data_IF_663735521039
#
_entry.id   IF_663735521039
#
_cell.length_a   1.000
_cell.length_b   1.000
_cell.length_c   1.000
_cell.angle_alpha   90.00
_cell.angle_beta   90.00
_cell.angle_gamma   90.00
#
_symmetry.space_group_name_H-M   'P 1'
#
loop_
_entity.id
_entity.type
_entity.pdbx_description
1 polymer ?
#
# COMPACT_ATOMS: atom_id res chain seq x y z
N UNK A 1 -23.12 49.91 23.32
CA UNK A 1 -24.04 49.39 23.58
C UNK A 1 -24.19 48.09 22.90
N UNK A 2 -23.38 47.06 22.97
CA UNK A 2 -23.01 45.69 22.92
C UNK A 2 -24.41 44.91 23.31
N UNK A 3 -25.41 44.87 21.91
CA UNK A 3 -26.39 43.67 22.86
C UNK A 3 -25.78 42.34 22.75
N UNK A 4 -25.15 41.19 23.43
CA UNK A 4 -24.36 40.11 23.67
C UNK A 4 -25.57 39.20 23.38
N UNK A 5 -25.50 38.45 22.24
CA UNK A 5 -26.38 37.16 21.87
C UNK A 5 -27.18 36.30 23.22
N UNK A 6 -28.56 36.25 22.62
CA UNK A 6 -29.68 35.80 23.50
C UNK A 6 -29.05 34.63 23.98
N UNK A 7 -29.63 34.33 25.10
CA UNK A 7 -29.24 32.36 25.70
C UNK A 7 -30.02 31.75 24.26
N UNK A 8 -31.38 31.99 23.72
CA UNK A 8 -32.47 31.20 22.80
C UNK A 8 -31.18 31.01 21.35
N UNK A 9 -30.26 32.09 21.09
CA UNK A 9 -29.41 32.32 19.94
C UNK A 9 -28.11 31.45 20.42
N UNK A 10 -27.68 31.26 21.48
CA UNK A 10 -26.65 30.53 21.96
C UNK A 10 -26.85 29.03 21.55
N UNK A 11 -28.27 28.48 22.36
CA UNK A 11 -28.42 27.02 22.21
C UNK A 11 -28.95 26.98 20.72
N UNK A 12 -29.40 27.83 19.67
CA UNK A 12 -29.81 26.81 18.85
C UNK A 12 -28.30 26.76 17.85
N UNK A 13 -27.48 27.41 18.02
CA UNK A 13 -25.35 27.48 17.48
C UNK A 13 -25.25 26.02 18.45
N UNK A 14 -25.11 25.84 19.40
CA UNK A 14 -24.35 25.07 20.60
C UNK A 14 -24.98 23.21 19.90
N UNK A 15 -26.37 23.61 20.04
CA UNK A 15 -27.17 21.86 19.84
C UNK A 15 -26.72 21.48 18.12
N UNK A 16 -26.57 22.07 17.19
CA UNK A 16 -25.86 21.51 15.86
C UNK A 16 -24.36 21.32 15.83
N UNK A 17 -23.61 21.96 16.67
CA UNK A 17 -22.40 22.11 16.63
C UNK A 17 -22.01 21.08 17.64
N UNK A 18 -22.78 20.46 18.72
CA UNK A 18 -22.50 19.72 19.08
C UNK A 18 -23.04 18.10 18.62
N UNK A 19 -24.04 18.27 17.74
CA UNK A 19 -24.66 17.00 17.00
C UNK A 19 -23.48 16.83 16.01
N UNK A 20 -23.27 17.91 15.13
CA UNK A 20 -21.92 17.86 14.10
C UNK A 20 -20.71 17.07 15.19
N UNK A 21 -19.57 17.57 16.08
CA UNK A 21 -19.36 17.13 16.90
C UNK A 21 -19.56 15.54 17.06
N UNK A 22 -20.26 15.26 17.36
CA UNK A 22 -20.84 13.67 17.61
C UNK A 22 -21.04 12.92 16.52
N UNK A 23 -21.51 13.32 15.42
CA UNK A 23 -21.74 12.69 14.00
C UNK A 23 -20.00 12.52 13.15
N UNK A 24 -19.16 13.78 13.84
CA UNK A 24 -17.85 13.31 12.79
C UNK A 24 -17.03 12.27 13.54
N UNK A 25 -17.18 12.28 15.23
CA UNK A 25 -16.58 11.16 16.20
C UNK A 25 -17.03 10.02 15.48
N UNK A 26 -18.42 9.39 15.07
CA UNK A 26 -18.91 8.42 15.28
C UNK A 26 -18.56 7.97 13.77
N UNK A 27 -18.48 9.09 12.48
CA UNK A 27 -17.83 8.61 11.65
C UNK A 27 -16.39 8.40 11.47
N UNK A 28 -15.69 8.90 12.08
CA UNK A 28 -13.76 8.76 12.20
C UNK A 28 -13.23 7.69 12.22
N UNK A 29 -13.02 6.82 11.47
CA UNK A 29 -12.59 5.49 11.94
C UNK A 29 -10.93 6.10 12.71
N UNK A 30 -10.44 5.14 13.38
CA UNK A 30 -9.51 5.42 14.43
C UNK A 30 -8.89 4.94 13.52
N UNK A 31 -7.49 6.03 13.20
CA UNK A 31 -6.75 5.72 12.10
C UNK A 31 -5.43 4.89 12.72
N UNK A 32 -5.00 3.54 12.02
CA UNK A 32 -4.09 2.51 12.61
C UNK A 32 -2.93 3.94 12.80
N UNK A 33 -2.45 3.13 14.68
CA UNK A 33 -0.90 3.87 14.95
C UNK A 33 0.06 3.07 13.91
N UNK A 34 0.62 3.92 13.23
CA UNK A 34 1.43 3.03 11.66
C UNK A 34 3.18 3.67 12.75
N UNK A 35 3.61 2.81 13.03
CA UNK A 35 5.08 2.67 13.35
C UNK A 35 5.92 2.99 11.49
N UNK A 36 6.45 3.99 11.89
CA UNK A 36 7.33 4.04 10.36
C UNK A 36 8.38 2.84 10.21
N UNK A 37 8.37 2.52 9.01
CA UNK A 37 9.69 1.46 8.67
C UNK A 37 10.71 1.42 9.21
N UNK A 38 10.82 0.69 9.26
CA UNK A 38 12.56 0.05 9.89
C UNK A 38 13.80 0.68 8.85
N UNK A 39 14.56 1.33 9.07
CA UNK A 39 15.45 2.03 8.33
C UNK A 39 16.27 0.45 7.91
N UNK A 40 16.74 -0.01 8.52
CA UNK A 40 17.42 -1.66 8.16
C UNK A 40 17.13 -2.00 7.43
N UNK A 41 18.60 -2.74 6.48
CA UNK A 41 17.79 -3.41 5.51
C UNK A 41 16.59 -4.55 5.47
N UNK A 42 16.02 -4.65 4.40
CA UNK A 42 15.18 -5.52 4.80
C UNK A 42 15.57 -6.89 5.03
N UNK A 43 15.33 -7.77 5.92
CA UNK A 43 15.09 -9.30 6.06
C UNK A 43 15.82 -10.18 5.10
N UNK A 44 16.91 -10.67 5.17
CA UNK A 44 17.19 -11.74 4.04
C UNK A 44 16.27 -13.10 4.03
N UNK A 45 15.31 -13.18 4.73
CA UNK A 45 13.98 -14.16 4.87
C UNK A 45 13.28 -13.24 4.50
N UNK A 46 12.34 -14.07 3.67
CA UNK A 46 10.61 -13.73 3.36
C UNK A 46 10.09 -14.26 4.57
N UNK A 47 9.39 -12.78 4.92
CA UNK A 47 8.38 -13.75 6.44
C UNK A 47 6.86 -14.22 5.79
N UNK A 48 6.59 -15.45 6.49
CA UNK A 48 5.01 -15.99 6.14
C UNK A 48 4.03 -15.03 6.70
N UNK A 49 3.51 -14.08 6.29
CA UNK A 49 2.29 -13.61 7.06
C UNK A 49 1.28 -14.30 6.81
N UNK A 50 0.49 -14.44 8.43
CA UNK A 50 -1.02 -15.00 7.73
C UNK A 50 -1.56 -13.97 7.47
N UNK A 51 -1.59 -13.44 6.28
CA UNK A 51 -2.93 -12.90 5.37
C UNK A 51 -3.29 -13.17 4.61
N UNK A 52 -4.30 -12.81 3.87
CA UNK A 52 -4.94 -13.29 2.50
C UNK A 52 -4.01 -12.63 1.33
N UNK A 53 -3.64 -13.09 0.14
CA UNK A 53 -2.83 -12.47 -0.83
C UNK A 53 -3.74 -10.95 -1.44
N UNK A 54 -3.04 -10.09 -1.64
CA UNK A 54 -3.63 -8.43 -2.36
C UNK A 54 -2.87 -8.44 -3.09
N UNK A 55 -3.01 -8.00 -4.97
CA UNK A 55 -2.55 -7.52 -5.35
C UNK A 55 -1.81 -6.29 -5.43
N UNK A 56 -0.62 -6.15 -5.44
CA UNK A 56 0.54 -4.34 -5.44
C UNK A 56 -0.05 -3.64 -6.58
N UNK A 57 0.25 -2.44 -6.77
CA UNK A 57 0.55 -1.48 -7.87
C UNK A 57 1.98 -0.96 -7.58
N UNK A 58 2.50 -1.59 -7.78
CA UNK A 58 4.22 -1.43 -8.06
C UNK A 58 4.46 -0.84 -9.12
N UNK A 59 5.17 0.17 -9.06
CA UNK A 59 4.91 1.11 -10.46
C UNK A 59 6.13 1.22 -11.06
N UNK A 60 7.43 0.82 -10.04
CA UNK A 60 8.70 0.70 -10.36
C UNK A 60 9.57 -0.29 -9.54
N UNK A 61 10.79 -1.14 -9.60
CA UNK A 61 11.42 -1.93 -9.54
C UNK A 61 12.46 -2.29 -9.74
N UNK A 62 13.36 -2.22 -9.24
CA UNK A 62 15.23 -2.24 -9.57
C UNK A 62 15.55 -3.40 -10.52
N UNK A 63 15.50 -4.54 -10.23
CA UNK A 63 15.33 -5.73 -10.56
C UNK A 63 14.52 -6.45 -10.72
N UNK A 64 14.24 -7.50 -11.53
CA UNK A 64 15.37 -7.37 -12.58
C UNK A 64 15.11 -6.33 -13.90
N UNK A 65 16.26 -6.74 -14.94
CA UNK A 65 16.42 -5.52 -15.48
C UNK A 65 15.60 -4.91 -16.33
N UNK A 66 14.08 -4.49 -15.87
CA UNK A 66 13.07 -3.55 -16.34
C UNK A 66 13.55 -2.39 -17.19
N UNK A 67 15.05 -1.61 -16.79
CA UNK A 67 15.22 -0.21 -17.78
C UNK A 67 15.64 -0.51 -19.19
N UNK A 68 15.79 -2.04 -19.34
CA UNK A 68 16.36 -2.28 -20.94
C UNK A 68 15.05 -2.88 -21.64
N UNK A 69 14.07 -2.97 -21.19
CA UNK A 69 12.28 -3.05 -21.64
C UNK A 69 11.62 -1.74 -22.07
N UNK A 70 11.33 -1.49 -23.20
CA UNK A 70 10.46 -0.55 -24.08
C UNK A 70 9.22 -0.37 -22.73
N UNK A 71 9.05 0.84 -22.51
CA UNK A 71 8.10 1.24 -21.23
C UNK A 71 6.62 0.42 -21.50
N UNK A 72 6.41 0.34 -22.34
CA UNK A 72 4.71 -0.53 -22.41
C UNK A 72 5.05 -2.28 -22.16
N UNK A 73 6.13 -2.75 -22.46
CA UNK A 73 7.00 -3.75 -21.86
C UNK A 73 7.28 -4.20 -20.58
N UNK A 74 7.45 -3.20 -19.84
CA UNK A 74 7.94 -2.79 -18.52
C UNK A 74 5.97 -2.94 -17.92
N UNK A 75 5.38 -1.98 -17.93
CA UNK A 75 4.11 -1.65 -17.61
C UNK A 75 3.68 -3.14 -17.69
N UNK A 76 3.52 -3.61 -18.55
CA UNK A 76 3.50 -5.36 -18.71
C UNK A 76 3.77 -6.30 -18.28
N UNK A 77 5.01 -5.90 -17.86
CA UNK A 77 5.57 -7.22 -16.72
C UNK A 77 5.35 -6.97 -15.50
N UNK A 78 5.27 -5.53 -14.72
CA UNK A 78 5.06 -4.97 -13.36
C UNK A 78 3.85 -5.40 -13.36
N UNK A 79 2.51 -5.16 -14.24
CA UNK A 79 1.22 -5.89 -13.96
C UNK A 79 0.95 -7.09 -13.78
N UNK A 80 2.15 -8.07 -13.94
CA UNK A 80 2.18 -9.55 -14.12
C UNK A 80 2.25 -9.68 -12.71
N UNK A 81 3.53 -9.22 -12.27
CA UNK A 81 3.94 -9.16 -11.05
C UNK A 81 3.55 -8.91 -9.87
N UNK A 82 2.08 -7.71 -9.91
CA UNK A 82 1.19 -6.61 -9.25
C UNK A 82 0.54 -8.01 -9.13
N UNK A 83 -0.05 -8.73 -10.05
CA UNK A 83 -1.58 -9.24 -10.30
C UNK A 83 -0.75 -11.11 -9.69
N UNK A 84 0.06 -11.53 -10.12
CA UNK A 84 0.40 -13.26 -9.03
C UNK A 84 1.23 -13.16 -7.77
N UNK A 85 0.63 -14.32 -7.07
CA UNK A 85 0.92 -14.14 -6.10
C UNK A 85 2.95 -14.58 -6.00
N UNK A 86 3.88 -14.63 -5.38
CA UNK A 86 5.07 -15.33 -5.33
C UNK A 86 4.78 -16.44 -4.11
N UNK A 87 5.11 -17.80 -5.08
CA UNK A 87 5.10 -19.12 -3.99
C UNK A 87 5.98 -19.58 -2.93
N UNK A 88 7.12 -18.55 -2.47
CA UNK A 88 8.09 -18.81 -1.65
C UNK A 88 7.15 -18.31 -0.05
N UNK A 89 5.95 -18.35 -0.22
CA UNK A 89 4.98 -18.63 1.48
C UNK A 89 4.98 -17.24 1.73
N UNK A 90 5.04 -15.95 1.12
CA UNK A 90 5.11 -14.48 1.93
C UNK A 90 3.40 -13.90 1.65
N UNK A 91 3.62 -14.90 0.25
CA UNK A 91 1.90 -14.18 0.32
C UNK A 91 1.62 -12.60 -0.25
N UNK A 92 2.60 -12.09 -0.71
CA UNK A 92 2.74 -10.83 -1.49
C UNK A 92 2.71 -11.20 -2.91
N UNK A 93 2.40 -10.28 -3.56
CA UNK A 93 2.58 -10.44 -5.20
C UNK A 93 4.21 -10.51 -5.32
N UNK A 94 4.44 -10.89 -6.58
CA UNK A 94 5.27 -11.33 -7.10
C UNK A 94 6.74 -9.69 -6.92
N UNK A 95 6.04 -8.38 -7.40
CA UNK A 95 6.42 -7.57 -6.96
C UNK A 95 6.41 -6.96 -5.71
N UNK A 96 5.35 -7.09 -4.74
CA UNK A 96 5.31 -7.46 -3.45
C UNK A 96 6.83 -7.55 -2.84
N UNK A 97 6.68 -9.25 -3.28
CA UNK A 97 8.38 -9.98 -2.79
C UNK A 97 9.62 -9.46 -3.20
N UNK A 98 9.58 -8.85 -4.85
CA UNK A 98 10.95 -7.99 -4.84
C UNK A 98 11.18 -6.77 -4.52
N UNK A 99 10.45 -6.45 -4.14
CA UNK A 99 10.25 -4.97 -3.38
C UNK A 99 10.99 -5.30 -1.63
N UNK A 100 10.38 -6.05 -1.26
CA UNK A 100 10.61 -5.64 0.33
C UNK A 100 10.97 -6.97 0.74
N UNK A 101 11.64 -7.84 -0.20
CA UNK A 101 12.42 -8.64 -0.07
C UNK A 101 13.42 -9.35 -1.15
N UNK A 102 14.39 -8.34 -1.25
CA UNK A 102 15.35 -8.67 -2.96
C UNK A 102 16.04 -10.21 -2.83
N UNK A 103 16.66 -10.32 -1.41
CA UNK A 103 16.92 -11.57 -1.46
C UNK A 103 16.63 -12.82 -1.72
N UNK A 104 14.92 -12.44 -2.42
CA UNK A 104 14.22 -14.09 -2.26
C UNK A 104 14.37 -14.76 -3.97
N UNK A 105 14.94 -15.53 -3.66
CA UNK A 105 15.85 -16.10 -5.15
C UNK A 105 14.35 -16.81 -6.04
N UNK A 106 13.63 -17.34 -5.63
CA UNK A 106 12.09 -17.68 -6.12
C UNK A 106 11.78 -16.42 -6.77
N UNK A 107 11.50 -15.31 -5.84
CA UNK A 107 10.98 -14.14 -6.72
C UNK A 107 11.87 -13.47 -8.00
N UNK A 108 13.17 -13.30 -7.81
CA UNK A 108 13.87 -12.87 -8.58
C UNK A 108 13.93 -14.23 -9.83
N UNK A 109 14.05 -15.62 -9.65
CA UNK A 109 13.78 -16.21 -11.05
C UNK A 109 12.67 -16.00 -11.46
N UNK A 110 11.63 -16.13 -11.19
CA UNK A 110 10.02 -15.63 -11.59
C UNK A 110 9.86 -14.82 -12.28
N UNK A 111 10.29 -13.64 -11.49
CA UNK A 111 10.25 -12.22 -11.98
C UNK A 111 11.19 -12.09 -13.12
N UNK A 112 12.45 -12.82 -13.60
CA UNK A 112 13.32 -12.84 -14.93
C UNK A 112 12.79 -13.72 -16.35
N UNK A 113 11.70 -14.49 -16.11
CA UNK A 113 10.73 -15.39 -16.64
C UNK A 113 10.17 -14.62 -17.42
N UNK A 114 9.50 -13.31 -16.20
CA UNK A 114 8.07 -12.77 -16.66
C UNK A 114 8.74 -11.45 -17.54
N UNK A 115 9.74 -11.29 -17.24
CA UNK A 115 10.59 -9.84 -18.30
C UNK A 115 10.79 -11.19 -19.70
N UNK A 116 11.61 -12.07 -19.61
CA UNK A 116 11.89 -12.48 -20.77
C UNK A 116 10.50 -12.86 -22.02
N UNK A 117 9.51 -12.97 -20.98
CA UNK A 117 8.21 -13.62 -22.10
C UNK A 117 7.36 -12.31 -22.49
N UNK A 118 8.10 -11.07 -21.63
CA UNK A 118 7.27 -9.63 -22.13
C UNK A 118 8.38 -8.88 -23.26
N UNK A 119 9.19 -9.65 -23.58
CA UNK A 119 10.35 -9.39 -24.93
C UNK A 119 10.12 -10.01 -25.73
N UNK A 120 9.31 -10.54 -26.36
CA UNK A 120 9.00 -10.75 -27.68
C UNK A 120 7.59 -10.04 -27.82
#
# INVERSE_FOLDING_TARGET
>A
MDSGPSRSTLAWVAVPLALLAALVWALNPRQPKLAPAPLGPPPPVCAKLPREFTPTDITHLAEPPFPALPRERELRALFHMNTEPCPCGCKLSLAACRLNYPSCKTSKELAAKIVESSGH
#
